data_IF_162701775047
#
_entry.id   IF_162701775047
#
_cell.length_a   1.000
_cell.length_b   1.000
_cell.length_c   1.000
_cell.angle_alpha   90.00
_cell.angle_beta   90.00
_cell.angle_gamma   90.00
#
_symmetry.space_group_name_H-M   'P 1'
#
loop_
_entity.id
_entity.type
_entity.pdbx_description
1 polymer ?
#
# COMPACT_ATOMS: atom_id res chain seq x y z
N UNK A 1 37.03 9.09 54.37
CA UNK A 1 36.72 9.84 52.57
C UNK A 1 36.31 8.73 51.63
N UNK A 2 35.19 8.51 50.86
CA UNK A 2 34.05 8.48 50.73
C UNK A 2 35.15 8.31 48.61
N UNK A 3 34.76 6.66 48.80
CA UNK A 3 34.87 6.77 46.96
C UNK A 3 33.72 5.62 46.71
N UNK A 4 32.98 5.75 46.70
CA UNK A 4 31.98 4.75 45.95
C UNK A 4 32.34 4.59 44.60
N UNK A 5 32.86 3.59 43.96
CA UNK A 5 32.95 3.51 42.42
C UNK A 5 31.03 3.34 41.97
N UNK A 6 30.83 4.83 41.54
CA UNK A 6 29.40 4.45 40.27
C UNK A 6 29.74 3.65 39.40
N UNK A 7 29.50 2.66 38.91
CA UNK A 7 29.35 1.69 37.69
C UNK A 7 28.24 2.34 36.74
N UNK A 8 28.49 3.15 36.28
CA UNK A 8 27.39 3.98 35.42
C UNK A 8 27.38 3.05 33.74
N UNK A 9 26.41 2.00 34.07
CA UNK A 9 26.12 1.39 32.76
C UNK A 9 25.15 2.37 32.15
N UNK A 10 25.65 2.94 30.98
CA UNK A 10 25.02 3.69 29.36
C UNK A 10 24.87 2.37 29.25
N UNK A 11 23.55 2.03 29.41
CA UNK A 11 22.36 1.56 28.61
C UNK A 11 22.00 3.02 27.46
N UNK A 12 22.69 3.25 26.52
CA UNK A 12 22.19 3.79 25.32
C UNK A 12 21.38 2.61 24.58
N UNK A 13 20.01 2.44 25.08
CA UNK A 13 19.07 2.31 24.26
C UNK A 13 19.20 3.97 22.75
N UNK A 14 19.64 3.01 22.06
CA UNK A 14 19.72 3.49 20.86
C UNK A 14 18.46 2.45 20.37
N UNK A 15 17.45 3.47 20.27
CA UNK A 15 16.88 2.92 19.69
C UNK A 15 16.82 2.87 18.14
N UNK A 16 17.48 1.69 17.89
CA UNK A 16 17.63 0.95 16.50
C UNK A 16 16.19 1.26 16.08
N UNK A 17 15.19 1.80 15.71
CA UNK A 17 14.34 1.91 15.07
C UNK A 17 14.99 1.32 13.78
N UNK A 18 14.26 0.14 12.96
CA UNK A 18 14.68 -0.39 11.89
C UNK A 18 14.80 0.23 11.18
N UNK A 19 15.73 0.49 10.57
CA UNK A 19 15.62 1.18 8.97
C UNK A 19 14.49 1.51 8.13
N UNK A 20 13.67 2.29 7.76
CA UNK A 20 12.50 2.37 7.39
C UNK A 20 12.38 1.44 6.08
N UNK A 21 11.62 0.36 6.63
CA UNK A 21 11.00 -0.77 5.52
C UNK A 21 10.04 -0.06 4.97
N UNK A 22 9.98 0.05 3.74
CA UNK A 22 9.54 0.02 3.02
C UNK A 22 8.08 -0.22 2.62
N UNK A 23 7.65 -1.20 3.52
CA UNK A 23 6.70 -1.89 3.59
C UNK A 23 5.62 -1.48 3.77
N UNK A 24 4.06 -1.54 3.65
CA UNK A 24 3.22 -0.83 3.45
C UNK A 24 2.36 -1.36 4.70
N UNK A 25 2.52 -2.63 5.53
CA UNK A 25 1.85 -3.31 6.87
C UNK A 25 2.60 -2.61 7.71
N UNK A 26 3.90 -2.02 8.33
CA UNK A 26 4.64 -1.77 9.10
C UNK A 26 4.11 -0.38 9.85
N UNK A 27 4.62 0.04 11.06
CA UNK A 27 4.39 1.67 12.17
C UNK A 27 5.19 2.63 11.32
N UNK A 28 6.45 1.80 10.82
CA UNK A 28 7.68 3.54 10.42
C UNK A 28 6.92 3.99 9.18
N UNK A 29 6.74 5.59 9.31
CA UNK A 29 7.00 6.71 8.84
C UNK A 29 7.80 7.56 8.47
N UNK A 30 9.07 7.00 9.63
CA UNK A 30 10.18 8.07 9.35
C UNK A 30 11.08 7.61 7.64
N UNK A 31 10.42 7.78 6.51
CA UNK A 31 10.51 7.27 5.62
C UNK A 31 11.27 8.17 4.94
N UNK A 32 12.21 7.67 3.99
CA UNK A 32 13.61 8.75 3.05
C UNK A 32 12.40 9.38 1.77
N UNK A 33 11.68 10.46 1.75
CA UNK A 33 11.50 10.70 0.45
C UNK A 33 12.37 10.24 -1.39
N UNK A 34 13.59 10.83 -0.85
CA UNK A 34 14.44 10.92 -1.19
C UNK A 34 15.02 9.58 -1.92
N UNK A 35 15.09 8.91 -1.39
CA UNK A 35 15.18 7.01 -1.56
C UNK A 35 13.68 6.61 -2.55
N UNK A 36 12.30 6.94 -1.84
CA UNK A 36 11.10 6.82 -2.58
C UNK A 36 11.23 7.46 -4.06
N UNK A 37 11.61 8.52 -4.06
CA UNK A 37 11.54 9.09 -5.57
C UNK A 37 12.90 8.56 -6.52
N UNK A 38 13.85 8.41 -5.71
CA UNK A 38 15.10 7.23 -6.81
C UNK A 38 14.69 6.13 -6.76
N UNK A 39 14.06 5.14 -6.08
CA UNK A 39 13.21 3.80 -6.19
C UNK A 39 11.91 4.00 -7.59
N UNK A 40 11.43 5.31 -8.37
CA UNK A 40 10.43 5.15 -9.48
C UNK A 40 8.99 5.44 -8.89
N UNK A 41 9.24 5.81 -7.30
CA UNK A 41 7.94 6.73 -7.05
C UNK A 41 8.02 7.81 -8.02
N UNK A 42 6.40 8.03 -8.91
CA UNK A 42 6.63 9.48 -9.24
C UNK A 42 5.21 10.07 -8.39
N UNK A 43 4.81 11.38 -8.20
CA UNK A 43 3.71 12.17 -7.83
C UNK A 43 2.32 11.99 -8.99
N UNK A 44 1.64 11.23 -8.73
CA UNK A 44 0.41 10.60 -9.50
C UNK A 44 -0.60 11.64 -9.13
N UNK A 45 -1.14 12.45 -8.14
CA UNK A 45 -2.28 13.01 -7.45
C UNK A 45 -1.55 14.43 -6.67
N UNK A 46 -2.33 15.39 -6.82
CA UNK A 46 -2.44 16.51 -6.08
C UNK A 46 -3.68 16.86 -5.96
N UNK A 47 -4.13 17.15 -4.27
CA UNK A 47 -5.65 17.13 -4.07
C UNK A 47 -5.67 17.27 -2.48
N UNK A 48 -7.00 18.00 -1.85
CA UNK A 48 -6.73 18.43 -0.40
C UNK A 48 -5.31 18.91 0.79
N UNK A 49 -4.69 19.66 -0.33
CA UNK A 49 -3.21 19.53 0.63
C UNK A 49 -2.10 18.72 0.75
N UNK A 50 -2.32 17.16 -0.09
CA UNK A 50 -1.60 16.31 -0.07
C UNK A 50 -1.09 15.90 -1.15
N UNK A 51 0.37 15.27 -1.70
CA UNK A 51 0.71 14.56 -2.97
C UNK A 51 0.92 13.47 -2.44
N UNK A 52 0.38 12.76 -3.65
CA UNK A 52 0.55 11.39 -3.72
C UNK A 52 1.33 10.80 -4.48
N UNK A 53 2.61 9.96 -4.22
CA UNK A 53 3.31 9.24 -5.10
C UNK A 53 3.57 7.91 -4.89
N UNK A 54 3.69 7.07 -6.22
CA UNK A 54 3.77 5.68 -6.54
C UNK A 54 4.63 5.08 -7.27
N UNK A 55 4.70 3.84 -6.92
CA UNK A 55 5.69 3.22 -8.12
C UNK A 55 5.67 3.16 -9.11
N UNK A 56 6.39 3.37 -10.06
CA UNK A 56 5.64 3.48 -11.51
C UNK A 56 5.29 2.07 -12.09
N UNK A 57 6.46 0.54 -11.95
CA UNK A 57 6.63 -0.71 -12.62
C UNK A 57 6.09 -1.53 -11.24
N UNK A 58 5.83 -2.60 -12.01
CA UNK A 58 5.14 -3.73 -11.46
C UNK A 58 3.58 -3.72 -10.89
N UNK A 59 3.38 -4.86 -10.50
CA UNK A 59 1.87 -5.26 -10.18
C UNK A 59 1.28 -4.77 -9.05
N UNK A 60 2.59 -5.11 -7.63
CA UNK A 60 1.89 -4.42 -6.88
C UNK A 60 3.05 -3.28 -6.35
N UNK A 61 2.27 -2.24 -6.39
CA UNK A 61 3.01 -0.61 -6.50
C UNK A 61 3.21 -0.09 -4.94
N UNK A 62 4.04 0.20 -4.84
CA UNK A 62 3.98 1.05 -2.80
C UNK A 62 3.50 2.40 -3.45
N UNK A 63 2.99 3.06 -2.21
CA UNK A 63 2.34 4.10 -2.56
C UNK A 63 2.36 5.34 -1.12
N UNK A 64 3.06 6.56 -1.07
CA UNK A 64 3.16 7.60 -0.26
C UNK A 64 2.22 8.53 -0.23
N UNK A 65 1.99 8.77 1.00
CA UNK A 65 1.26 10.13 0.96
C UNK A 65 1.96 11.27 1.89
N UNK A 66 2.12 12.58 1.36
CA UNK A 66 3.04 13.82 2.09
C UNK A 66 2.13 15.23 1.73
N UNK A 67 2.45 15.55 3.38
CA UNK A 67 1.76 17.06 2.72
C UNK A 67 2.60 18.10 1.88
N UNK A 68 1.28 18.80 1.05
CA UNK A 68 1.85 20.11 -0.25
C UNK A 68 2.95 20.64 0.58
N UNK A 69 2.33 20.84 2.04
CA UNK A 69 3.58 21.96 2.66
C UNK A 69 4.83 21.51 3.59
N UNK A 70 5.20 20.40 3.70
CA UNK A 70 5.94 19.87 4.25
C UNK A 70 5.95 18.65 3.44
N UNK A 71 6.85 18.16 2.58
CA UNK A 71 7.26 17.14 1.40
C UNK A 71 8.54 16.42 2.38
N UNK A 72 8.81 16.31 3.61
CA UNK A 72 9.81 14.73 4.58
C UNK A 72 8.86 14.61 4.98
N UNK A 73 7.51 14.93 4.95
CA UNK A 73 6.32 14.12 6.27
C UNK A 73 5.61 13.13 5.37
N UNK A 74 5.85 12.01 5.17
CA UNK A 74 4.98 10.46 5.26
C UNK A 74 3.87 10.61 6.41
N UNK A 75 2.71 10.77 5.58
CA UNK A 75 1.91 10.81 6.65
C UNK A 75 0.82 9.09 6.09
N UNK A 76 0.74 8.76 5.17
CA UNK A 76 0.26 8.14 4.88
C UNK A 76 1.07 6.60 3.89
N UNK A 77 0.83 5.57 3.88
CA UNK A 77 1.92 5.03 2.92
C UNK A 77 0.55 3.35 3.14
N UNK A 78 0.86 2.75 1.89
CA UNK A 78 -0.05 1.72 1.25
C UNK A 78 0.75 1.14 -0.47
N UNK A 79 0.12 0.46 -1.28
CA UNK A 79 -0.08 -0.13 -1.97
C UNK A 79 -1.10 -0.33 -2.61
N UNK A 80 -1.32 -0.26 -4.34
CA UNK A 80 -1.51 -0.87 -5.30
C UNK A 80 -1.48 -1.98 -5.85
N UNK A 81 -2.19 -2.58 -6.05
CA UNK A 81 -2.34 -4.26 -6.56
C UNK A 81 -3.09 -3.81 -8.05
N UNK A 82 -2.71 -3.84 -9.09
CA UNK A 82 -3.04 -4.26 -10.45
C UNK A 82 -3.57 -5.59 -10.60
N UNK A 83 -4.75 -5.94 -10.53
CA UNK A 83 -5.60 -7.12 -11.13
C UNK A 83 -5.42 -7.73 -12.65
N UNK A 84 -6.04 -6.49 -13.49
CA UNK A 84 -5.55 -6.71 -14.57
C UNK A 84 -6.22 -5.32 -15.14
N UNK A 85 -6.18 -5.37 -16.64
CA UNK A 85 -6.21 -4.38 -17.38
C UNK A 85 -7.57 -4.99 -18.38
N UNK A 86 -8.40 -4.37 -18.08
CA UNK A 86 -10.14 -4.83 -19.22
C UNK A 86 -10.10 -3.37 -20.33
N UNK A 87 -10.60 -4.06 -21.62
CA UNK A 87 -11.56 -3.02 -22.74
C UNK A 87 -12.86 -3.18 -22.34
N UNK A 88 -13.33 -1.92 -22.15
CA UNK A 88 -14.79 -1.92 -21.68
C UNK A 88 -15.56 -1.33 -23.37
N UNK A 89 -16.40 -1.97 -23.39
CA UNK A 89 -17.69 -1.70 -24.67
C UNK A 89 -18.37 0.08 -24.47
N UNK A 90 -18.12 0.38 -23.19
CA UNK A 90 -18.89 1.81 -23.51
C UNK A 90 -18.58 2.13 -21.77
N UNK A 91 -18.12 3.36 -21.21
CA UNK A 91 -17.85 4.12 -20.30
C UNK A 91 -19.09 3.47 -18.70
N UNK A 92 -19.93 3.53 -19.43
CA UNK A 92 -20.90 3.13 -18.35
C UNK A 92 -20.75 1.85 -17.95
N UNK A 93 -19.86 0.91 -17.85
CA UNK A 93 -19.45 -0.64 -17.48
C UNK A 93 -18.65 0.03 -16.48
N UNK A 94 -18.10 1.00 -16.57
CA UNK A 94 -16.60 1.29 -15.36
C UNK A 94 -17.31 1.01 -14.01
N UNK A 95 -18.63 1.47 -13.71
CA UNK A 95 -19.12 1.54 -12.40
C UNK A 95 -19.12 -0.40 -11.79
N UNK A 96 -19.10 -1.12 -13.00
CA UNK A 96 -19.87 -2.42 -12.57
C UNK A 96 -18.78 -3.32 -12.16
N UNK A 97 -17.71 -2.80 -13.06
CA UNK A 97 -16.41 -3.69 -12.92
C UNK A 97 -15.66 -3.61 -11.40
N UNK A 98 -15.84 -2.90 -10.67
CA UNK A 98 -16.04 -2.77 -9.16
C UNK A 98 -15.97 -4.08 -8.12
N UNK A 99 -17.49 -4.87 -8.53
CA UNK A 99 -17.85 -5.36 -8.04
C UNK A 99 -18.00 -6.92 -8.39
N UNK A 100 -17.21 -7.27 -9.50
CA UNK A 100 -16.28 -8.26 -10.13
C UNK A 100 -15.16 -8.91 -9.19
N UNK A 101 -15.67 -10.66 -8.83
CA UNK A 101 -14.78 -11.06 -7.90
C UNK A 101 -12.98 -11.31 -8.58
N UNK A 102 -12.49 -11.52 -7.63
CA UNK A 102 -11.25 -12.39 -8.07
C UNK A 102 -11.17 -13.42 -8.58
N UNK A 103 -10.67 -13.52 -9.81
CA UNK A 103 -10.47 -15.48 -9.54
C UNK A 103 -8.91 -15.92 -8.69
N UNK A 104 -9.44 -17.46 -9.05
CA UNK A 104 -8.00 -18.33 -8.35
C UNK A 104 -6.85 -17.84 -9.13
N UNK A 105 -6.54 -18.05 -10.23
CA UNK A 105 -5.31 -17.09 -10.85
C UNK A 105 -4.78 -15.75 -10.36
N UNK A 106 -5.80 -14.66 -9.83
CA UNK A 106 -5.60 -13.80 -9.61
C UNK A 106 -4.97 -13.90 -8.15
N UNK A 107 -5.53 -14.86 -7.25
CA UNK A 107 -5.44 -14.77 -5.75
C UNK A 107 -3.89 -15.45 -6.02
N UNK A 108 -3.45 -16.60 -7.18
CA UNK A 108 -1.98 -16.83 -6.91
C UNK A 108 -0.80 -16.09 -7.08
N UNK A 109 -1.32 -15.20 -7.50
CA UNK A 109 -0.34 -13.99 -8.63
C UNK A 109 -0.29 -13.05 -7.11
N UNK A 110 -1.62 -12.69 -6.53
CA UNK A 110 -1.48 -11.62 -5.37
C UNK A 110 -0.76 -12.27 -4.04
N UNK A 111 -0.47 -13.46 -3.95
CA UNK A 111 -0.07 -14.07 -3.22
C UNK A 111 1.38 -13.84 -3.29
N UNK A 112 2.07 -14.28 -4.30
CA UNK A 112 3.39 -14.16 -4.85
C UNK A 112 3.73 -13.10 -4.42
N UNK A 113 2.96 -11.91 -4.64
CA UNK A 113 3.44 -10.18 -4.83
C UNK A 113 3.57 -10.14 -3.29
N UNK A 114 2.17 -10.83 -2.39
CA UNK A 114 2.37 -10.54 -0.21
C UNK A 114 3.18 -11.54 -0.16
N UNK A 115 3.69 -12.67 -0.35
CA UNK A 115 4.94 -13.01 0.60
C UNK A 115 5.92 -12.60 0.82
N UNK A 116 6.49 -11.69 0.22
CA UNK A 116 7.68 -10.65 0.48
C UNK A 116 7.28 -9.60 1.90
N UNK A 117 6.07 -9.64 1.82
CA UNK A 117 5.48 -9.11 3.03
C UNK A 117 5.24 -10.00 4.52
N UNK A 118 5.26 -11.52 4.48
CA UNK A 118 4.33 -12.23 5.43
C UNK A 118 2.97 -12.25 5.36
N UNK A 119 2.33 -11.62 4.27
CA UNK A 119 1.21 -11.70 3.98
C UNK A 119 0.42 -12.60 2.47
N UNK A 120 -1.08 -13.07 2.85
CA UNK A 120 -1.78 -13.86 1.56
C UNK A 120 -2.71 -13.71 1.83
N UNK A 121 -3.83 -14.04 0.64
CA UNK A 121 -5.13 -13.84 0.75
C UNK A 121 -5.64 -14.76 1.65
N UNK A 122 -6.76 -14.17 2.07
CA UNK A 122 -7.69 -15.21 3.70
C UNK A 122 -9.03 -15.14 2.85
N UNK A 123 -9.69 -14.51 2.02
CA UNK A 123 -11.51 -14.32 1.80
C UNK A 123 -11.70 -13.47 1.32
N UNK A 124 -12.90 -13.51 0.17
CA UNK A 124 -12.96 -12.42 -0.61
C UNK A 124 -14.62 -12.20 -0.21
N UNK A 125 -15.14 -11.24 0.27
CA UNK A 125 -17.12 -10.81 0.04
C UNK A 125 -17.16 -9.94 -0.12
N UNK A 126 -18.75 -9.90 -0.45
CA UNK A 126 -19.38 -9.15 -0.67
C UNK A 126 -19.87 -7.94 0.74
N UNK A 127 -19.60 -6.59 0.21
CA UNK A 127 -19.73 -5.65 1.27
C UNK A 127 -21.06 -5.27 1.34
N UNK A 128 -21.42 -4.51 2.14
CA UNK A 128 -23.18 -4.19 2.47
C UNK A 128 -23.59 -3.15 1.42
N UNK A 129 -22.52 -2.69 0.53
CA UNK A 129 -23.21 -1.81 -0.88
C UNK A 129 -22.79 -2.53 -2.04
N UNK A 130 -22.52 -4.22 -2.05
CA UNK A 130 -22.74 -4.93 -3.00
C UNK A 130 -21.09 -5.03 -4.10
N UNK A 131 -20.26 -4.45 -3.15
CA UNK A 131 -18.64 -4.84 -3.77
C UNK A 131 -18.09 -5.54 -3.34
N UNK A 132 -17.35 -5.80 -4.19
CA UNK A 132 -16.18 -6.87 -3.81
C UNK A 132 -15.46 -6.95 -3.03
N UNK A 133 -15.50 -7.09 -1.47
CA UNK A 133 -13.91 -6.61 -0.49
C UNK A 133 -12.72 -8.17 -0.63
N UNK A 134 -11.44 -7.52 -0.65
CA UNK A 134 -10.59 -8.68 -0.72
C UNK A 134 -9.74 -8.37 0.69
N UNK A 135 -10.00 -9.85 1.62
CA UNK A 135 -9.33 -9.49 2.91
C UNK A 135 -8.18 -10.71 2.74
N UNK A 136 -6.71 -10.08 3.04
CA UNK A 136 -5.61 -10.54 3.54
C UNK A 136 -5.34 -10.84 4.93
N UNK A 137 -4.41 -11.93 5.48
CA UNK A 137 -4.37 -12.41 6.73
C UNK A 137 -2.14 -12.38 6.33
N UNK A 138 -2.00 -11.67 7.39
CA UNK A 138 -0.72 -11.69 8.48
C UNK A 138 -0.17 -13.38 8.71
N UNK A 139 0.47 -13.97 8.01
CA UNK A 139 0.80 -15.11 8.27
C UNK A 139 1.46 -15.54 10.03
N UNK A 140 1.91 -14.51 10.02
CA UNK A 140 2.79 -14.82 11.73
C UNK A 140 1.43 -13.97 13.23
N UNK A 141 1.05 -13.13 12.34
CA UNK A 141 0.21 -12.36 13.78
C UNK A 141 -1.67 -12.60 13.24
N UNK A 142 -2.04 -13.51 12.42
CA UNK A 142 -3.31 -13.68 12.28
C UNK A 142 -4.18 -12.88 12.64
N UNK A 143 -3.44 -11.26 11.75
CA UNK A 143 -4.21 -9.75 12.05
C UNK A 143 -4.71 -10.19 10.00
N UNK A 144 -6.14 -9.89 9.68
CA UNK A 144 -6.67 -9.48 8.56
C UNK A 144 -6.65 -8.09 8.57
N UNK A 145 -6.59 -8.09 7.38
CA UNK A 145 -6.54 -6.35 6.40
C UNK A 145 -7.50 -6.70 5.52
N UNK A 146 -8.29 -5.83 5.07
CA UNK A 146 -9.23 -5.35 3.78
C UNK A 146 -8.77 -4.57 2.67
N UNK A 147 -8.35 -5.19 1.66
CA UNK A 147 -7.53 -4.03 0.46
C UNK A 147 -9.11 -3.87 -0.19
N UNK A 148 -9.55 -2.49 -0.54
CA UNK A 148 -10.45 -2.07 -1.56
C UNK A 148 -10.38 -1.62 -2.40
N UNK A 149 -11.79 -2.33 -3.45
CA UNK A 149 -11.61 -2.71 -5.13
C UNK A 149 -11.04 -0.90 -5.58
N UNK A 150 -10.54 -0.85 -6.45
CA UNK A 150 -10.31 0.49 -7.24
C UNK A 150 -10.33 0.42 -9.11
N UNK A 151 -10.83 1.23 -9.39
CA UNK A 151 -10.65 1.30 -10.58
C UNK A 151 -10.11 2.85 -11.52
N UNK A 152 -8.89 2.61 -12.00
CA UNK A 152 -8.31 3.29 -12.67
C UNK A 152 -8.24 3.94 -14.25
N UNK A 153 -8.63 4.98 -14.82
CA UNK A 153 -8.78 4.62 -16.44
C UNK A 153 -7.16 5.03 -16.70
N UNK A 154 -6.80 4.34 -17.67
CA UNK A 154 -5.51 3.90 -18.32
C UNK A 154 -5.87 5.02 -19.55
N UNK A 155 -6.97 4.78 -20.30
CA UNK A 155 -7.03 5.67 -21.51
C UNK A 155 -8.36 5.32 -21.52
N UNK A 156 -9.08 6.40 -21.44
CA UNK A 156 -10.51 6.89 -21.32
C UNK A 156 -11.16 6.92 -23.09
N UNK A 157 -10.65 7.11 -23.92
CA UNK A 157 -10.94 7.55 -25.29
C UNK A 157 -10.60 5.94 -25.80
N UNK A 158 -9.93 4.66 -25.38
CA UNK A 158 -10.00 3.56 -25.73
C UNK A 158 -10.40 2.56 -25.08
N UNK A 159 -11.12 3.40 -24.27
CA UNK A 159 -12.45 2.41 -23.05
C UNK A 159 -11.28 1.56 -22.37
N UNK A 160 -10.20 1.61 -21.50
CA UNK A 160 -9.03 0.96 -21.02
C UNK A 160 -9.00 1.29 -19.58
N UNK A 161 -9.31 0.42 -18.86
CA UNK A 161 -9.28 0.35 -17.05
C UNK A 161 -8.13 -0.72 -16.83
N UNK A 162 -7.55 -0.29 -15.56
CA UNK A 162 -6.67 -0.78 -14.35
C UNK A 162 -8.25 -1.64 -13.66
N UNK A 163 -7.98 -2.33 -13.05
CA UNK A 163 -9.07 -3.05 -11.89
C UNK A 163 -7.76 -3.41 -10.81
N UNK A 164 -7.85 -2.68 -10.18
CA UNK A 164 -6.68 -2.86 -8.98
C UNK A 164 -7.51 -3.07 -7.38
N UNK A 165 -6.52 -3.57 -6.42
CA UNK A 165 -7.00 -3.98 -4.79
C UNK A 165 -5.84 -2.74 -4.34
N UNK A 166 -6.54 -1.98 -3.54
CA UNK A 166 -5.79 -1.18 -2.48
C UNK A 166 -5.65 -1.30 -1.17
N UNK A 167 -4.16 -0.81 -0.69
CA UNK A 167 -4.71 -0.98 0.74
C UNK A 167 -3.79 0.36 1.60
N UNK A 168 -4.30 0.71 2.17
CA UNK A 168 -3.73 2.43 2.76
C UNK A 168 -3.59 2.20 4.53
N UNK A 169 -2.94 3.25 4.90
CA UNK A 169 -2.70 3.19 5.95
C UNK A 169 -2.16 4.58 6.53
N UNK A 170 -2.94 5.44 7.27
CA UNK A 170 -2.42 6.75 7.39
C UNK A 170 -1.01 6.59 9.33
N UNK A 171 -1.12 7.21 9.20
CA UNK A 171 -0.32 7.46 10.09
C UNK A 171 -0.75 7.75 11.92
#
# INVERSE_FOLDING_TARGET
MKKSIIILILITLNSCRPSPTYNAFDEEFDISLREVMKNGCDTITVGCGFFNLREKNGKLRNYYQIYVEDWNNVVAKGFDYILDTLYLKEEKEFGKIRNLKISETQIVELNTELEKYGFKFYNQKENEFGNNSVEIINESSKKTFELEPYTEWINQKDLVVYRQLSYFKGK
#
